data_IF_649953637281
#
_entry.id   IF_649953637281
#
_cell.length_a   1.000
_cell.length_b   1.000
_cell.length_c   1.000
_cell.angle_alpha   90.00
_cell.angle_beta   90.00
_cell.angle_gamma   90.00
#
_symmetry.space_group_name_H-M   'P 1'
#
loop_
_entity.id
_entity.type
_entity.pdbx_description
1 polymer ?
#
# COMPACT_ATOMS: atom_id res chain seq x y z
N UNK A 1 -74.78 -17.39 -26.43
CA UNK A 1 -73.73 -17.98 -26.85
C UNK A 1 -72.32 -17.53 -27.67
N UNK A 2 -73.28 -16.39 -28.74
CA UNK A 2 -72.53 -15.67 -29.73
C UNK A 2 -71.61 -14.59 -28.95
N UNK A 3 -72.55 -14.02 -28.13
CA UNK A 3 -72.33 -12.88 -27.00
C UNK A 3 -70.97 -12.99 -25.99
N UNK A 4 -70.91 -14.11 -25.43
CA UNK A 4 -69.50 -14.87 -24.96
C UNK A 4 -69.04 -15.40 -25.71
N UNK A 5 -68.83 -15.60 -26.76
CA UNK A 5 -67.47 -15.80 -28.02
C UNK A 5 -67.24 -14.57 -28.39
N UNK A 6 -67.52 -13.70 -28.23
CA UNK A 6 -67.30 -11.94 -28.64
C UNK A 6 -66.56 -11.75 -27.47
N UNK A 7 -67.41 -11.42 -26.11
CA UNK A 7 -65.98 -11.13 -25.18
C UNK A 7 -64.68 -12.14 -24.72
N UNK A 8 -64.68 -13.55 -24.90
CA UNK A 8 -63.61 -14.26 -24.70
C UNK A 8 -62.57 -13.67 -25.96
N UNK A 9 -63.28 -13.14 -27.23
CA UNK A 9 -62.18 -13.04 -28.13
C UNK A 9 -61.53 -11.34 -28.38
N UNK A 10 -62.33 -10.22 -27.30
CA UNK A 10 -61.88 -9.00 -26.96
C UNK A 10 -60.73 -9.33 -25.43
N UNK A 11 -61.09 -10.77 -24.43
CA UNK A 11 -60.24 -10.62 -23.30
C UNK A 11 -58.98 -11.45 -24.26
N UNK A 12 -59.07 -12.54 -25.06
CA UNK A 12 -57.48 -12.69 -25.62
C UNK A 12 -56.86 -11.57 -26.61
N UNK A 13 -57.97 -10.71 -27.04
CA UNK A 13 -57.33 -9.61 -28.21
C UNK A 13 -56.32 -8.85 -26.55
N UNK A 14 -56.95 -8.36 -25.71
CA UNK A 14 -56.14 -7.67 -24.78
C UNK A 14 -54.90 -8.14 -23.92
N UNK A 15 -55.47 -9.09 -23.83
CA UNK A 15 -54.36 -10.49 -23.25
C UNK A 15 -52.65 -10.50 -24.33
N UNK A 16 -53.21 -10.43 -25.22
CA UNK A 16 -52.23 -10.43 -26.13
C UNK A 16 -51.44 -8.96 -26.23
N UNK A 17 -52.31 -8.11 -26.52
CA UNK A 17 -51.67 -6.50 -26.45
C UNK A 17 -50.86 -6.34 -25.38
N UNK A 18 -51.31 -6.46 -23.99
CA UNK A 18 -50.64 -6.67 -22.52
C UNK A 18 -49.36 -7.26 -22.69
N UNK A 19 -49.16 -8.40 -23.49
CA UNK A 19 -48.32 -9.56 -23.40
C UNK A 19 -46.96 -8.96 -24.61
N UNK A 20 -47.51 -8.37 -25.93
CA UNK A 20 -46.40 -7.19 -26.50
C UNK A 20 -45.96 -6.38 -26.08
N UNK A 21 -46.97 -5.40 -24.94
CA UNK A 21 -46.10 -4.41 -24.61
C UNK A 21 -45.18 -4.92 -22.92
N UNK A 22 -45.65 -5.80 -22.94
CA UNK A 22 -44.70 -6.28 -20.96
C UNK A 22 -43.31 -6.95 -21.98
N UNK A 23 -43.65 -7.43 -23.23
CA UNK A 23 -42.31 -7.85 -23.60
C UNK A 23 -41.36 -6.40 -24.33
N UNK A 24 -42.06 -5.32 -24.78
CA UNK A 24 -41.51 -4.26 -25.48
C UNK A 24 -40.78 -3.53 -23.75
N UNK A 25 -41.37 -3.38 -23.35
CA UNK A 25 -41.18 -2.71 -21.75
C UNK A 25 -39.56 -3.53 -20.99
N UNK A 26 -39.76 -5.05 -20.84
CA UNK A 26 -38.57 -5.81 -20.81
C UNK A 26 -37.69 -5.42 -21.60
N UNK A 27 -37.13 -5.51 -23.12
CA UNK A 27 -36.62 -5.26 -24.04
C UNK A 27 -35.90 -3.69 -23.70
N UNK A 28 -36.80 -2.88 -23.63
CA UNK A 28 -36.25 -1.63 -23.30
C UNK A 28 -35.17 -1.19 -21.75
N UNK A 29 -35.95 -2.45 -20.93
CA UNK A 29 -35.58 -1.89 -19.45
C UNK A 29 -34.11 -2.82 -19.46
N UNK A 30 -33.84 -3.98 -20.63
CA UNK A 30 -32.81 -4.23 -20.46
C UNK A 30 -31.36 -3.98 -21.36
N UNK A 31 -32.03 -3.37 -22.53
CA UNK A 31 -31.43 -2.26 -23.39
C UNK A 31 -30.80 -1.08 -22.47
N UNK A 32 -31.30 -0.36 -21.47
CA UNK A 32 -31.47 1.16 -20.50
C UNK A 32 -30.20 0.28 -19.67
N UNK A 33 -30.02 -1.19 -19.22
CA UNK A 33 -29.21 -1.55 -18.09
C UNK A 33 -27.97 -1.87 -19.23
N UNK A 34 -27.91 -2.47 -20.38
CA UNK A 34 -26.79 -2.51 -20.58
C UNK A 34 -25.93 -0.66 -21.09
N UNK A 35 -26.87 -0.36 -21.49
CA UNK A 35 -26.09 1.46 -21.57
C UNK A 35 -25.45 1.83 -19.96
N UNK A 36 -26.23 1.54 -18.96
CA UNK A 36 -25.66 2.23 -17.61
C UNK A 36 -24.78 1.41 -17.27
N UNK A 37 -24.61 -0.26 -17.14
CA UNK A 37 -23.39 -1.04 -17.48
C UNK A 37 -21.95 -0.31 -18.32
N UNK A 38 -22.05 -0.12 -19.40
CA UNK A 38 -21.29 0.05 -20.47
C UNK A 38 -20.59 1.88 -19.68
N UNK A 39 -21.49 2.58 -19.42
CA UNK A 39 -20.77 3.96 -19.28
C UNK A 39 -20.34 4.21 -17.43
N UNK A 40 -20.91 2.62 -16.87
CA UNK A 40 -20.30 2.84 -15.37
C UNK A 40 -18.71 2.14 -15.66
N UNK A 41 -18.44 1.55 -16.30
CA UNK A 41 -17.25 0.63 -16.96
C UNK A 41 -16.48 1.77 -17.37
N UNK A 42 -16.99 2.84 -17.99
CA UNK A 42 -15.81 3.79 -19.22
C UNK A 42 -15.86 5.03 -17.42
N UNK A 43 -16.57 5.07 -16.86
CA UNK A 43 -16.50 6.46 -15.56
C UNK A 43 -15.09 5.42 -14.97
N UNK A 44 -15.16 4.20 -14.56
CA UNK A 44 -14.50 3.69 -13.68
C UNK A 44 -12.69 3.43 -14.44
N UNK A 45 -12.87 3.34 -15.48
CA UNK A 45 -11.51 3.49 -16.32
C UNK A 45 -11.28 5.11 -16.40
N UNK A 46 -12.13 5.79 -16.94
CA UNK A 46 -11.57 6.92 -16.66
C UNK A 46 -11.06 8.03 -15.43
N UNK A 47 -11.66 7.21 -14.12
CA UNK A 47 -11.46 8.01 -12.42
C UNK A 47 -9.73 7.30 -12.41
N UNK A 48 -10.11 5.39 -13.09
CA UNK A 48 -8.27 5.42 -12.93
C UNK A 48 -7.34 5.69 -13.68
N UNK A 49 -7.96 6.22 -15.06
CA UNK A 49 -6.86 6.94 -15.85
C UNK A 49 -6.49 8.59 -15.25
N UNK A 50 -7.64 9.16 -14.53
CA UNK A 50 -7.11 10.33 -13.95
C UNK A 50 -5.87 10.79 -13.06
N UNK A 51 -6.62 8.82 -12.02
CA UNK A 51 -5.62 8.97 -11.09
C UNK A 51 -4.14 8.88 -11.29
N UNK A 52 -3.88 7.58 -12.11
CA UNK A 52 -2.91 7.29 -12.77
C UNK A 52 -1.88 8.49 -13.19
N UNK A 53 -2.63 9.68 -14.00
CA UNK A 53 -1.89 10.80 -14.81
C UNK A 53 -2.03 11.61 -13.45
N UNK A 54 -2.50 11.80 -12.78
CA UNK A 54 -2.39 12.97 -11.48
C UNK A 54 -1.21 12.26 -10.79
N UNK A 55 -1.13 11.61 -10.38
CA UNK A 55 0.03 10.44 -9.37
C UNK A 55 0.98 10.35 -9.83
N UNK A 56 1.18 10.33 -11.35
CA UNK A 56 2.64 10.77 -11.96
C UNK A 56 3.43 11.60 -11.58
N UNK A 57 2.47 12.75 -10.92
CA UNK A 57 3.51 14.06 -10.91
C UNK A 57 3.00 14.73 -9.36
N UNK A 58 2.87 14.09 -9.05
CA UNK A 58 2.36 14.26 -6.97
C UNK A 58 4.19 14.02 -6.38
N UNK A 59 4.69 14.91 -5.59
CA UNK A 59 5.25 14.76 -4.60
C UNK A 59 5.04 13.82 -3.68
N UNK A 60 5.83 12.47 -3.47
CA UNK A 60 5.33 11.74 -2.67
C UNK A 60 5.91 12.41 -1.04
N UNK A 61 4.71 12.17 -0.30
CA UNK A 61 4.29 12.89 0.59
C UNK A 61 5.17 11.43 1.79
N UNK A 62 5.60 11.27 2.83
CA UNK A 62 5.81 10.20 3.31
C UNK A 62 4.69 10.12 4.75
N UNK A 63 4.15 9.27 4.77
CA UNK A 63 2.54 9.16 5.69
C UNK A 63 3.52 8.44 7.26
N UNK A 64 4.70 8.23 7.05
CA UNK A 64 5.48 7.90 8.66
C UNK A 64 5.56 9.28 9.16
N UNK A 65 5.28 9.60 10.32
CA UNK A 65 5.40 10.58 11.39
C UNK A 65 7.23 10.90 11.73
N UNK A 66 7.60 9.71 12.03
CA UNK A 66 8.96 9.92 12.34
C UNK A 66 9.70 9.22 11.60
N UNK A 67 9.81 9.42 10.28
CA UNK A 67 10.45 8.45 9.11
C UNK A 67 11.92 9.03 9.32
N UNK A 68 12.19 9.72 10.04
CA UNK A 68 13.98 9.57 10.75
C UNK A 68 14.31 9.17 11.86
N UNK A 69 13.50 8.39 11.83
CA UNK A 69 13.76 7.91 13.77
C UNK A 69 14.23 8.61 14.42
N UNK A 70 14.29 9.75 14.70
CA UNK A 70 14.90 10.19 15.49
C UNK A 70 14.14 10.94 17.25
N UNK A 71 12.76 10.74 17.01
CA UNK A 71 11.84 11.28 17.64
C UNK A 71 12.11 10.12 19.23
N UNK A 72 12.30 10.72 20.22
CA UNK A 72 11.93 10.11 21.61
C UNK A 72 11.36 10.07 22.47
N UNK A 73 10.88 8.82 23.27
CA UNK A 73 9.75 8.67 24.57
C UNK A 73 10.45 9.47 25.87
N UNK A 74 9.84 9.60 26.70
CA UNK A 74 10.48 9.92 27.77
C UNK A 74 10.84 9.69 28.30
N UNK A 75 11.05 8.27 28.68
CA UNK A 75 12.66 7.77 29.39
C UNK A 75 13.76 7.90 27.96
N UNK A 76 14.05 9.00 26.87
CA UNK A 76 14.90 8.79 26.41
C UNK A 76 14.74 7.75 24.60
N UNK A 77 14.58 6.83 24.84
CA UNK A 77 14.40 5.36 23.73
C UNK A 77 14.14 5.99 22.79
N UNK A 78 14.75 5.52 21.26
CA UNK A 78 14.08 6.49 20.18
C UNK A 78 12.77 5.50 20.09
N UNK A 79 11.92 5.99 19.24
CA UNK A 79 10.36 5.53 18.82
C UNK A 79 10.63 4.96 17.22
N UNK A 80 10.21 3.63 17.20
CA UNK A 80 10.02 3.24 16.08
C UNK A 80 9.05 3.69 14.90
N UNK A 81 9.34 4.08 14.00
CA UNK A 81 8.11 4.42 12.59
C UNK A 81 7.64 3.57 12.50
N UNK A 82 7.55 1.83 12.46
CA UNK A 82 7.07 1.32 11.84
C UNK A 82 6.49 0.23 13.18
N UNK A 83 5.88 -0.18 12.92
CA UNK A 83 5.38 -1.58 13.86
C UNK A 83 5.44 -2.70 13.64
N UNK A 84 5.71 -3.91 13.92
CA UNK A 84 5.52 -4.85 12.95
C UNK A 84 4.36 -6.17 12.72
N UNK A 85 3.74 -6.48 11.81
CA UNK A 85 2.74 -7.91 12.10
C UNK A 85 3.55 -9.20 11.43
N UNK A 86 2.94 -10.25 11.32
CA UNK A 86 3.01 -11.34 11.02
C UNK A 86 2.08 -12.46 10.96
N UNK A 87 1.68 -12.61 9.82
CA UNK A 87 0.76 -13.60 8.90
C UNK A 87 1.22 -15.04 8.73
N UNK A 88 2.60 -15.47 8.58
CA UNK A 88 2.80 -16.40 8.12
C UNK A 88 3.77 -17.56 9.17
N UNK A 89 4.52 -16.91 10.13
CA UNK A 89 5.19 -17.56 11.04
C UNK A 89 6.44 -16.97 11.54
N UNK A 90 6.07 -15.53 11.11
CA UNK A 90 7.82 -14.99 11.00
C UNK A 90 7.58 -14.41 12.71
N UNK A 91 8.99 -14.29 13.42
CA UNK A 91 8.68 -14.24 14.93
C UNK A 91 9.91 -13.15 15.16
N UNK A 92 9.40 -12.22 15.46
CA UNK A 92 9.83 -10.57 15.66
C UNK A 92 10.82 -10.73 17.45
N UNK A 93 12.28 -11.21 16.88
CA UNK A 93 12.68 -11.03 18.24
C UNK A 93 13.35 -10.18 18.52
N UNK A 94 13.92 -9.18 17.58
CA UNK A 94 13.84 -7.34 18.62
C UNK A 94 13.81 -6.61 17.31
N UNK A 95 13.34 -5.66 17.95
CA UNK A 95 12.76 -4.46 16.99
C UNK A 95 13.49 -3.11 17.76
N UNK A 96 14.42 -2.57 16.99
CA UNK A 96 15.50 -1.35 17.57
C UNK A 96 15.62 -0.05 16.94
N UNK A 97 15.93 0.91 17.32
CA UNK A 97 15.94 2.08 16.84
C UNK A 97 17.59 2.20 17.15
N UNK A 98 18.65 2.92 15.80
CA UNK A 98 20.16 2.96 16.48
C UNK A 98 20.33 4.37 16.15
N UNK A 99 21.36 4.71 16.56
CA UNK A 99 22.08 6.12 16.10
C UNK A 99 22.72 5.26 14.69
N UNK A 100 22.73 6.29 13.70
CA UNK A 100 23.35 6.02 13.01
C UNK A 100 25.10 5.89 12.93
N UNK A 101 25.96 6.26 14.42
CA UNK A 101 26.90 6.26 14.89
C UNK A 101 26.93 5.26 15.35
N UNK A 102 26.33 4.53 16.03
CA UNK A 102 26.28 3.24 16.93
C UNK A 102 27.67 2.31 16.35
N UNK A 103 28.06 1.41 16.68
CA UNK A 103 29.31 0.47 16.53
C UNK A 103 28.16 -0.79 15.55
N UNK A 104 27.51 -0.95 16.08
CA UNK A 104 26.00 -1.95 15.91
C UNK A 104 25.86 -1.67 13.92
N UNK A 105 26.24 -0.76 13.36
CA UNK A 105 25.53 -0.50 12.15
C UNK A 105 26.48 -0.70 11.73
N UNK A 106 26.10 -1.28 10.36
CA UNK A 106 27.15 -2.15 9.14
C UNK A 106 27.54 -0.21 8.61
N UNK A 107 28.77 -0.52 8.08
CA UNK A 107 29.60 0.87 7.31
C UNK A 107 28.56 1.04 6.26
N UNK A 108 28.25 0.30 5.81
CA UNK A 108 27.42 0.16 4.30
C UNK A 108 26.17 0.96 4.37
N UNK A 109 25.24 0.91 5.29
CA UNK A 109 24.13 1.20 6.33
C UNK A 109 24.94 2.54 6.37
N UNK A 110 25.47 3.33 6.85
CA UNK A 110 26.12 4.64 7.63
C UNK A 110 26.35 5.62 6.58
N UNK A 111 26.84 4.67 5.39
CA UNK A 111 26.87 6.10 4.38
C UNK A 111 25.51 6.58 3.86
N UNK A 112 24.64 5.74 4.21
CA UNK A 112 23.21 5.85 3.68
C UNK A 112 22.62 6.70 4.74
N UNK A 113 22.81 7.04 5.58
CA UNK A 113 22.46 8.04 7.17
C UNK A 113 22.08 9.13 6.32
N UNK A 114 23.23 9.62 5.64
CA UNK A 114 23.32 11.54 4.94
C UNK A 114 23.00 11.38 3.92
N UNK A 115 21.74 12.34 3.87
CA UNK A 115 20.94 13.01 2.40
C UNK A 115 21.55 14.25 2.48
N UNK A 116 21.14 14.53 0.52
CA UNK A 116 21.81 15.74 0.32
C UNK A 116 20.18 16.87 0.81
N UNK A 117 21.17 17.57 1.63
CA UNK A 117 20.34 18.93 1.82
C UNK A 117 20.42 18.63 3.74
N UNK A 118 21.75 18.04 4.27
CA UNK A 118 21.80 17.57 5.77
C UNK A 118 21.45 17.08 6.59
N UNK A 119 20.47 16.49 5.66
CA UNK A 119 19.00 15.23 6.53
C UNK A 119 19.84 14.29 7.15
N UNK A 120 19.29 13.90 8.60
CA UNK A 120 20.04 12.69 9.15
C UNK A 120 19.07 11.72 9.71
N UNK A 121 19.36 10.24 9.13
CA UNK A 121 18.54 9.11 9.39
C UNK A 121 19.30 8.43 10.92
N UNK A 122 18.17 8.40 11.55
CA UNK A 122 18.41 6.91 12.89
C UNK A 122 18.41 5.27 11.86
N UNK A 123 18.95 4.50 12.21
CA UNK A 123 18.60 3.21 11.39
C UNK A 123 17.55 2.11 12.31
N UNK A 124 16.38 1.43 11.98
CA UNK A 124 15.82 0.47 12.35
C UNK A 124 16.71 -0.96 11.99
N UNK A 125 17.36 -1.01 12.99
CA UNK A 125 17.35 -3.08 12.78
C UNK A 125 16.17 -3.52 13.47
N UNK A 126 15.91 -4.57 12.74
CA UNK A 126 14.31 -5.80 12.78
C UNK A 126 15.47 -6.96 12.92
N UNK A 127 14.93 -7.74 14.05
CA UNK A 127 15.83 -9.17 14.10
C UNK A 127 14.84 -10.17 14.21
N UNK A 128 14.80 -11.01 12.84
CA UNK A 128 13.56 -11.94 12.80
C UNK A 128 14.16 -13.17 12.53
N UNK A 129 12.97 -14.76 12.67
CA UNK A 129 13.45 -15.87 12.35
C UNK A 129 12.41 -16.12 11.83
N UNK A 130 12.73 -17.31 11.17
CA UNK A 130 11.61 -18.12 10.34
C UNK A 130 10.58 -18.83 11.29
N UNK A 131 9.30 -18.83 11.85
CA UNK A 131 8.49 -20.09 11.68
C UNK A 131 8.62 -21.75 11.44
N UNK A 132 8.22 -22.19 11.94
CA UNK A 132 8.28 -23.95 11.12
C UNK A 132 7.97 -24.34 9.98
N UNK A 133 7.37 -23.10 8.81
CA UNK A 133 6.84 -23.25 7.69
C UNK A 133 7.57 -21.75 6.68
N UNK A 134 8.35 -21.23 7.73
CA UNK A 134 8.93 -19.97 6.47
C UNK A 134 8.19 -18.94 7.93
N UNK A 135 8.37 -17.46 7.32
CA UNK A 135 7.41 -16.55 7.69
C UNK A 135 7.16 -15.43 6.78
N UNK A 136 6.47 -15.06 6.41
CA UNK A 136 5.72 -13.73 6.21
C UNK A 136 5.50 -12.56 7.06
N UNK A 137 5.95 -11.18 6.86
CA UNK A 137 5.99 -10.12 7.96
C UNK A 137 5.40 -8.95 7.06
N UNK A 138 4.88 -8.22 7.80
CA UNK A 138 4.61 -6.61 7.24
C UNK A 138 4.76 -5.86 8.25
N UNK A 139 5.68 -4.52 7.81
CA UNK A 139 6.14 -3.54 9.01
C UNK A 139 5.35 -2.17 8.47
N UNK A 140 4.01 -2.37 9.72
CA UNK A 140 3.09 -1.27 9.61
C UNK A 140 3.41 0.15 9.95
N UNK A 141 2.86 1.33 8.91
CA UNK A 141 2.89 2.41 9.50
C UNK A 141 2.10 2.67 10.65
N UNK A 142 2.16 3.51 11.39
CA UNK A 142 0.88 3.69 12.67
C UNK A 142 -0.10 4.31 12.64
N UNK A 143 -0.67 4.48 11.16
CA UNK A 143 -1.54 4.89 10.88
C UNK A 143 -1.88 4.59 9.31
N UNK A 144 -3.19 3.58 9.47
CA UNK A 144 -3.96 3.18 8.40
C UNK A 144 -4.42 3.79 7.08
N UNK A 145 -4.20 3.80 6.54
CA UNK A 145 -5.09 4.92 5.36
C UNK A 145 -5.37 4.21 4.21
N UNK A 146 -7.04 4.54 3.34
CA UNK A 146 -6.99 3.72 2.11
C UNK A 146 -6.60 3.94 1.06
N UNK A 147 -6.31 3.37 -0.16
CA UNK A 147 -6.03 3.83 -1.40
C UNK A 147 -4.98 2.80 -2.22
N UNK A 148 -4.52 3.38 -3.22
CA UNK A 148 -3.63 3.03 -3.90
C UNK A 148 -1.78 3.16 -2.96
N UNK A 149 -1.23 2.77 -3.03
CA UNK A 149 0.23 3.17 -2.38
C UNK A 149 1.38 2.15 -2.69
N UNK A 150 2.58 3.43 -2.30
CA UNK A 150 4.09 2.79 -2.91
C UNK A 150 4.52 2.94 -1.59
N UNK A 151 5.26 2.11 -1.03
CA UNK A 151 6.40 1.96 -0.06
C UNK A 151 7.95 1.70 -0.69
N UNK A 152 8.80 1.86 0.05
CA UNK A 152 10.27 1.28 0.27
C UNK A 152 10.89 2.41 1.00
N UNK A 153 12.30 1.88 1.06
CA UNK A 153 13.47 2.72 2.15
C UNK A 153 14.52 2.95 1.16
N UNK A 154 15.38 3.97 1.74
CA UNK A 154 16.67 4.44 1.05
C UNK A 154 17.24 3.56 1.23
N UNK A 155 17.39 2.84 1.83
CA UNK A 155 18.50 1.72 1.94
C UNK A 155 18.50 0.98 3.32
N UNK A 156 18.58 -0.66 2.47
CA UNK A 156 18.45 -1.70 3.63
C UNK A 156 19.50 -2.40 3.12
N UNK A 157 19.71 -3.33 4.09
CA UNK A 157 20.78 -4.72 4.24
C UNK A 157 20.33 -5.90 5.10
N UNK A 158 20.67 -6.63 4.73
CA UNK A 158 20.10 -8.06 5.79
C UNK A 158 21.83 -8.77 5.98
N UNK A 159 22.44 -8.60 7.28
CA UNK A 159 22.92 -9.38 7.68
C UNK A 159 23.58 -10.81 7.13
N UNK A 160 22.78 -11.44 6.70
CA UNK A 160 22.70 -12.56 6.21
C UNK A 160 21.81 -13.49 5.34
N UNK A 161 21.71 -14.33 4.21
CA UNK A 161 20.71 -14.94 3.87
C UNK A 161 19.55 -15.59 4.58
N UNK A 162 18.48 -15.34 3.79
CA UNK A 162 17.54 -16.05 4.10
C UNK A 162 16.37 -14.99 4.47
N UNK A 163 16.11 -13.35 3.66
CA UNK A 163 15.44 -12.17 3.83
C UNK A 163 15.40 -12.35 2.57
N UNK A 164 13.43 -12.03 2.12
CA UNK A 164 12.98 -11.31 0.97
C UNK A 164 12.53 -10.05 1.50
N UNK A 165 12.69 -8.67 0.73
CA UNK A 165 11.93 -7.80 1.87
C UNK A 165 11.31 -6.91 0.29
N UNK A 166 11.05 -6.25 0.33
CA UNK A 166 10.45 -5.66 -0.96
C UNK A 166 10.34 -5.44 -2.22
N UNK A 167 10.27 -6.78 -2.60
CA UNK A 167 10.08 -7.52 -3.85
C UNK A 167 11.91 -7.98 -4.10
N UNK A 168 12.52 -7.95 -3.26
CA UNK A 168 13.93 -8.41 -3.59
C UNK A 168 14.49 -9.33 -2.49
N UNK A 169 14.97 -10.60 -3.26
CA UNK A 169 15.76 -11.65 -2.20
C UNK A 169 16.98 -10.74 -1.99
N UNK A 170 17.27 -10.79 -0.53
CA UNK A 170 18.27 -9.66 -0.09
C UNK A 170 19.55 -11.16 -0.01
N UNK A 171 20.79 -10.81 -0.53
CA UNK A 171 21.90 -11.52 0.24
C UNK A 171 22.63 -10.67 1.09
N UNK A 172 23.56 -11.58 1.96
CA UNK A 172 24.28 -11.59 2.93
C UNK A 172 24.84 -10.10 2.78
N UNK A 173 24.76 -9.44 3.63
CA UNK A 173 25.95 -8.23 3.14
C UNK A 173 25.72 -7.49 2.22
N UNK A 174 24.52 -7.30 1.49
CA UNK A 174 24.63 -6.53 0.24
C UNK A 174 23.62 -5.41 0.65
N UNK A 175 24.36 -4.47 0.21
CA UNK A 175 23.49 -2.94 0.13
C UNK A 175 22.57 -2.90 -0.84
N UNK A 176 21.25 -2.99 -0.46
CA UNK A 176 20.09 -1.97 -1.62
C UNK A 176 19.60 -0.73 -1.41
N UNK A 177 19.99 -0.27 -2.43
CA UNK A 177 19.44 1.62 -1.97
C UNK A 177 18.42 1.49 -3.20
N UNK A 178 17.23 2.75 -2.04
CA UNK A 178 16.34 3.02 -3.36
C UNK A 178 15.10 1.78 -3.45
N UNK A 179 14.93 0.94 -2.89
CA UNK A 179 14.28 -0.19 -2.85
C UNK A 179 12.62 0.39 -2.61
N UNK A 180 12.06 0.23 -3.59
CA UNK A 180 10.55 0.60 -3.68
C UNK A 180 9.51 -0.42 -4.15
N UNK A 181 8.16 -0.21 -3.76
CA UNK A 181 7.30 -1.90 -4.45
C UNK A 181 6.13 -1.23 -4.56
N UNK A 182 5.26 -0.91 -5.08
CA UNK A 182 3.83 -0.18 -5.64
C UNK A 182 2.94 -1.50 -5.64
N UNK A 183 2.04 -1.18 -4.58
CA UNK A 183 1.17 -2.59 -4.86
C UNK A 183 -0.54 -1.32 -4.96
N UNK A 184 -1.33 -2.41 -5.59
CA UNK A 184 -2.65 -2.20 -5.81
C UNK A 184 -3.60 -2.95 -4.59
N UNK A 185 -3.66 -2.37 -3.14
CA UNK A 185 -4.45 -2.91 -2.05
C UNK A 185 -5.76 -2.59 -1.91
N UNK A 186 -7.05 -3.49 -1.75
CA UNK A 186 -8.26 -3.37 -1.73
C UNK A 186 -8.38 -3.14 -0.20
N UNK A 187 -7.79 -3.19 0.79
CA UNK A 187 -7.58 -3.30 2.46
C UNK A 187 -6.49 -2.70 2.69
N UNK A 188 -7.37 -1.83 4.13
CA UNK A 188 -7.13 -0.46 4.46
C UNK A 188 -5.38 -0.16 5.20
N UNK A 189 -4.46 -1.22 5.03
CA UNK A 189 -3.18 -0.99 5.21
C UNK A 189 -2.04 -1.84 4.55
N UNK A 190 -1.37 -0.32 4.44
CA UNK A 190 0.24 -0.74 3.38
C UNK A 190 1.27 -0.55 4.40
N UNK A 191 2.51 -1.80 4.14
CA UNK A 191 3.13 -1.70 4.62
C UNK A 191 4.48 -2.38 4.06
N UNK A 192 5.43 -2.16 4.67
CA UNK A 192 6.90 -2.52 3.79
C UNK A 192 6.95 -4.37 4.19
N UNK A 193 6.57 -5.35 3.06
CA UNK A 193 6.24 -6.66 2.88
C UNK A 193 7.91 -7.49 2.86
N UNK A 194 7.89 -8.66 3.32
CA UNK A 194 8.61 -9.50 3.54
C UNK A 194 8.64 -10.75 4.12
N UNK A 195 9.26 -11.81 3.91
CA UNK A 195 9.63 -13.01 4.55
C UNK A 195 10.76 -13.45 4.98
N UNK A 196 11.14 -13.96 5.77
CA UNK A 196 12.19 -14.68 6.49
C UNK A 196 11.88 -16.11 5.99
N UNK A 197 13.11 -17.01 5.99
CA UNK A 197 13.07 -18.59 5.88
C UNK A 197 14.55 -19.18 6.67
N UNK A 198 15.50 -17.82 7.46
CA UNK A 198 16.34 -18.49 8.46
C UNK A 198 16.44 -17.90 10.03
N UNK A 199 16.93 -18.42 10.85
CA UNK A 199 16.68 -17.68 12.30
C UNK A 199 17.72 -16.55 12.80
N UNK A 200 17.03 -15.55 13.25
CA UNK A 200 18.17 -14.64 13.53
C UNK A 200 18.54 -13.66 12.43
N UNK A 201 17.41 -13.71 11.51
CA UNK A 201 17.85 -12.63 10.30
C UNK A 201 18.04 -10.85 10.82
N UNK A 202 18.89 -10.39 10.85
CA UNK A 202 18.98 -8.74 10.96
C UNK A 202 18.95 -7.81 9.91
N UNK A 203 17.99 -7.20 9.68
CA UNK A 203 17.31 -6.37 8.90
C UNK A 203 17.60 -4.89 9.01
N UNK A 204 18.64 -4.27 9.05
CA UNK A 204 18.87 -3.21 8.70
C UNK A 204 18.42 -1.94 7.95
N UNK A 205 17.61 -1.17 8.36
CA UNK A 205 16.91 -0.10 7.11
C UNK A 205 16.82 1.34 7.87
N UNK A 206 16.85 1.95 6.27
CA UNK A 206 17.43 3.60 6.44
C UNK A 206 16.01 3.75 5.92
N UNK A 207 15.42 4.94 6.51
CA UNK A 207 14.44 6.10 5.57
C UNK A 207 13.30 5.55 5.10
N UNK A 208 12.74 4.63 6.00
CA UNK A 208 11.43 4.04 5.72
C UNK A 208 10.39 4.86 5.11
N UNK A 209 9.65 4.91 3.57
CA UNK A 209 8.41 5.66 3.66
C UNK A 209 7.40 5.15 2.86
N UNK A 210 6.25 5.81 3.27
CA UNK A 210 4.68 5.01 2.40
C UNK A 210 4.45 5.99 1.89
N UNK A 211 3.75 6.16 0.55
CA UNK A 211 3.21 6.99 0.29
C UNK A 211 1.76 6.81 -0.52
N UNK A 212 0.31 7.61 -0.12
CA UNK A 212 -0.50 7.81 -0.91
C UNK A 212 -0.52 7.70 -2.29
N UNK A 213 -0.97 6.53 -3.45
CA UNK A 213 -0.63 6.93 -4.77
C UNK A 213 0.47 6.31 -5.28
N UNK A 214 0.57 5.54 -6.68
CA UNK A 214 1.79 5.14 -7.41
C UNK A 214 2.91 5.92 -7.65
N UNK A 215 3.92 5.86 -7.05
CA UNK A 215 5.05 6.85 -8.01
C UNK A 215 6.00 5.78 -8.06
N UNK A 216 6.79 6.33 -9.58
CA UNK A 216 7.28 6.05 -10.64
C UNK A 216 8.94 6.04 -10.59
N UNK A 217 9.46 6.54 -9.47
CA UNK A 217 10.79 7.23 -9.27
C UNK A 217 11.20 7.62 -7.99
N UNK A 218 12.88 7.40 -7.97
CA UNK A 218 13.35 7.63 -6.58
C UNK A 218 14.09 8.58 -7.08
N UNK A 219 14.84 9.39 -5.96
CA UNK A 219 14.39 9.49 -4.61
C UNK A 219 13.61 10.22 -3.76
N UNK A 220 12.61 9.86 -3.19
CA UNK A 220 11.15 10.91 -2.73
C UNK A 220 11.49 11.29 -1.63
N UNK A 221 12.48 12.88 -1.66
CA UNK A 221 13.00 13.18 -0.49
C UNK A 221 11.99 14.79 -0.05
N UNK A 222 10.70 14.56 0.16
CA UNK A 222 9.88 15.16 0.81
C UNK A 222 9.29 15.07 2.01
N UNK A 223 10.19 14.93 3.03
CA UNK A 223 10.61 14.28 4.28
C UNK A 223 10.64 16.08 4.99
N UNK A 224 9.37 17.11 5.11
CA UNK A 224 9.25 17.92 5.61
C UNK A 224 8.67 17.50 7.20
N UNK A 225 9.19 17.33 8.22
CA UNK A 225 8.62 17.09 9.27
C UNK A 225 7.73 18.25 10.04
N UNK A 226 6.96 19.33 8.83
CA UNK A 226 6.78 20.29 9.10
C UNK A 226 5.23 19.89 7.69
N UNK A 227 4.10 19.17 7.83
CA UNK A 227 3.36 19.87 7.33
C UNK A 227 2.11 20.14 8.26
N UNK A 228 2.89 21.98 8.34
CA UNK A 228 2.10 22.78 8.74
C UNK A 228 0.98 22.94 7.71
N UNK A 229 -0.48 22.43 8.21
CA UNK A 229 -1.62 22.68 8.16
C UNK A 229 -1.35 24.40 8.02
N UNK A 230 -1.40 25.21 7.15
CA UNK A 230 -1.08 26.58 7.19
C UNK A 230 -1.63 27.50 8.00
N UNK A 231 -1.45 27.85 9.09
CA UNK A 231 -1.76 28.77 9.65
C UNK A 231 -1.77 30.03 9.15
N UNK A 232 -2.22 29.86 8.27
CA UNK A 232 -3.18 31.18 7.63
C UNK A 232 -4.68 31.14 7.76
N UNK A 233 -4.42 31.94 8.99
CA UNK A 233 -5.34 33.51 9.31
C UNK A 233 -5.57 33.56 11.06
#
# INVERSE_FOLDING_TARGET
>A
MAEIVEELQKLKQAAQEQTAVSQEQTSVVSGMIGEIDGRMKAAEVAVERYIDGASGNLPAVNLLLNSRATEKDSDGNYLSPIGFHSSGGAVLDDLRVLEYTDDDVPSEIKSQCHVEGGLVFNVLEVTLSAGSAGGDFLLLPGRPVRGRFTTGVLACLADKNGMFFCGQTMESNQLYVDLSMGSVRYWNIDGLVGSVSAQGVKLYIVGPWVSAGYISGSPLIVMSSSYGIGSSI
#
